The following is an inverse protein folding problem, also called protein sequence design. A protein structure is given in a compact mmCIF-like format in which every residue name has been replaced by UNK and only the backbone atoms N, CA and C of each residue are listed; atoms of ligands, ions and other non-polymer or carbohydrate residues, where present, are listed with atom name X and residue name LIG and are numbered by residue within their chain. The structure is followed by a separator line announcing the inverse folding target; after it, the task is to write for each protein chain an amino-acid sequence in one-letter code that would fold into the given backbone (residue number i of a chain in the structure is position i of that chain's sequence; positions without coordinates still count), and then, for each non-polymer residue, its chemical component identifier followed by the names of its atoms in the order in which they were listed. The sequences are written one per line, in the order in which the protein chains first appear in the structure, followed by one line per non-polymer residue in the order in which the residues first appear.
data_IF_820355537767
#
_entry.id   IF_820355537767
#
_cell.length_a   1.000
_cell.length_b   1.000
_cell.length_c   1.000
_cell.angle_alpha   90.00
_cell.angle_beta   90.00
_cell.angle_gamma   90.00
#
_symmetry.space_group_name_H-M   'P 1'
#
loop_
_entity.id
_entity.type
_entity.pdbx_description
1 polymer ?
#
# COMPACT_ATOMS: atom_id res chain seq x y z
N UNK A 1 25.93 6.41 -2.11
CA UNK A 1 25.59 5.63 -0.72
C UNK A 1 24.80 4.28 -0.81
N UNK A 2 25.06 3.71 -0.06
CA UNK A 2 24.32 2.06 -0.33
C UNK A 2 22.98 2.28 0.07
N UNK A 3 22.05 1.87 -0.24
CA UNK A 3 20.93 1.78 -0.14
C UNK A 3 20.71 1.02 1.22
N UNK A 4 19.80 0.93 2.39
CA UNK A 4 20.57 0.02 3.47
C UNK A 4 18.44 -0.61 3.04
N UNK A 5 18.74 -2.19 3.22
CA UNK A 5 17.28 -3.22 3.46
C UNK A 5 17.16 -3.03 5.14
N UNK A 6 15.59 -2.48 5.53
CA UNK A 6 15.30 -3.07 7.06
C UNK A 6 14.08 -3.81 6.90
N UNK A 7 14.24 -4.57 8.47
CA UNK A 7 12.92 -5.63 8.86
C UNK A 7 12.52 -4.11 9.79
N UNK A 8 11.56 -3.33 9.85
CA UNK A 8 10.78 -2.85 10.57
C UNK A 8 9.65 -3.37 11.24
N UNK A 9 9.23 -3.00 12.59
CA UNK A 9 7.88 -4.03 13.02
C UNK A 9 7.54 -2.55 14.04
N UNK A 10 6.12 -2.39 14.15
CA UNK A 10 5.44 -1.93 15.00
C UNK A 10 5.31 -2.63 16.23
N UNK A 11 4.03 -2.42 16.72
CA UNK A 11 3.77 -3.23 18.23
C UNK A 11 2.28 -3.40 17.68
N UNK A 12 1.26 -3.47 18.93
CA UNK A 12 0.01 -3.85 18.81
C UNK A 12 -0.63 -2.95 19.22
N UNK A 13 -0.17 -1.23 19.11
CA UNK A 13 -0.58 0.32 19.07
C UNK A 13 -0.35 0.77 17.74
N UNK A 14 -1.39 1.62 17.19
CA UNK A 14 -1.21 2.99 16.39
C UNK A 14 0.31 3.14 16.19
N UNK A 15 0.97 2.79 15.19
CA UNK A 15 2.08 3.14 14.69
C UNK A 15 2.51 4.26 13.65
N UNK A 16 3.25 4.59 13.82
CA UNK A 16 4.20 5.68 12.04
C UNK A 16 5.33 5.18 12.03
N UNK A 17 5.39 4.17 10.60
CA UNK A 17 6.19 3.30 10.37
C UNK A 17 6.71 3.92 8.83
N UNK A 18 8.25 4.46 8.89
CA UNK A 18 8.64 4.71 7.67
C UNK A 18 10.13 4.24 7.37
N UNK A 19 9.98 3.40 6.54
CA UNK A 19 10.83 2.83 5.64
C UNK A 19 11.97 3.76 4.78
N UNK A 20 13.01 3.42 4.25
CA UNK A 20 14.43 3.61 3.71
C UNK A 20 13.92 4.32 2.35
N UNK A 21 15.43 4.12 1.87
CA UNK A 21 15.98 4.55 0.48
C UNK A 21 15.87 2.44 -0.53
N UNK A 22 16.16 1.64 0.09
CA UNK A 22 16.18 0.13 -0.18
C UNK A 22 15.01 -0.59 0.10
N UNK A 23 14.71 -2.04 0.27
CA UNK A 23 14.16 -2.99 -0.43
C UNK A 23 13.58 -3.39 1.69
N UNK A 24 12.70 -2.96 1.62
CA UNK A 24 12.17 -3.31 3.05
C UNK A 24 11.28 -4.10 3.44
N UNK A 25 11.21 -4.73 4.83
CA UNK A 25 10.52 -5.53 4.85
C UNK A 25 9.47 -4.52 6.16
N UNK A 26 8.11 -4.30 6.15
CA UNK A 26 7.73 -3.57 7.27
C UNK A 26 6.27 -4.81 7.76
N UNK A 27 6.18 -4.62 8.54
CA UNK A 27 5.23 -5.75 10.11
C UNK A 27 4.40 -4.09 10.85
N UNK A 28 3.61 -3.83 11.11
CA UNK A 28 2.81 -3.17 11.64
C UNK A 28 2.22 -4.14 12.51
N UNK A 29 1.35 -5.62 12.09
CA UNK A 29 1.23 -5.98 13.44
C UNK A 29 -0.15 -5.32 14.01
N UNK A 30 -0.78 -4.55 14.91
CA UNK A 30 -2.12 -4.88 15.49
C UNK A 30 -2.56 -3.22 15.83
N UNK A 31 -3.31 -2.31 15.88
CA UNK A 31 -3.88 -1.04 15.56
C UNK A 31 -3.68 -0.12 14.24
N UNK A 32 -4.61 0.67 14.43
CA UNK A 32 -4.51 1.54 12.87
C UNK A 32 -3.14 2.51 12.15
N UNK A 33 -2.16 1.53 11.44
CA UNK A 33 -0.89 2.11 11.37
C UNK A 33 -0.96 3.15 10.29
N UNK A 34 0.19 3.99 10.30
CA UNK A 34 0.42 4.90 9.06
C UNK A 34 1.97 4.53 8.46
N UNK A 35 1.89 3.61 7.49
CA UNK A 35 3.15 2.84 6.81
C UNK A 35 3.20 3.47 5.87
N UNK A 36 4.84 4.15 5.82
CA UNK A 36 5.18 5.22 4.58
C UNK A 36 6.66 4.27 4.41
N UNK A 37 6.30 3.20 3.20
CA UNK A 37 7.50 2.25 2.68
C UNK A 37 9.02 2.65 2.13
N UNK A 38 8.22 4.50 1.51
CA UNK A 38 9.28 4.89 0.89
C UNK A 38 10.06 4.51 -0.51
N UNK A 39 11.19 4.67 -0.96
CA UNK A 39 11.47 4.45 -2.22
C UNK A 39 12.06 2.81 -1.78
N UNK A 40 12.36 1.93 -3.30
CA UNK A 40 12.77 0.27 -3.22
C UNK A 40 11.47 -0.37 -3.71
N UNK A 41 11.80 -1.52 -3.43
CA UNK A 41 10.88 -2.22 -3.87
C UNK A 41 10.43 -3.17 -2.00
N UNK A 42 9.61 -2.81 -1.43
CA UNK A 42 8.95 -3.14 -0.06
C UNK A 42 8.30 -4.05 -0.09
N UNK A 43 8.06 -4.94 1.07
CA UNK A 43 6.81 -5.62 1.45
C UNK A 43 6.16 -5.23 2.72
N UNK A 44 5.32 -4.98 2.81
CA UNK A 44 4.50 -4.21 4.25
C UNK A 44 3.23 -5.53 3.93
N UNK A 45 3.27 -5.59 5.42
CA UNK A 45 2.15 -6.20 6.28
C UNK A 45 1.63 -5.15 7.02
N UNK A 46 0.19 -4.77 6.99
CA UNK A 46 -0.23 -3.68 7.78
C UNK A 46 -0.49 -4.90 8.96
N UNK A 47 -1.74 -5.35 8.58
CA UNK A 47 -2.09 -6.36 10.06
C UNK A 47 -3.51 -6.24 10.52
N UNK A 48 -3.66 -6.41 11.66
CA UNK A 48 -5.03 -5.60 12.16
C UNK A 48 -5.04 -4.74 12.66
N UNK A 49 -6.35 -3.73 12.05
CA UNK A 49 -6.78 -2.51 12.09
C UNK A 49 -7.10 -1.68 11.23
N UNK A 50 -7.30 -0.96 11.23
CA UNK A 50 -7.46 0.45 9.57
C UNK A 50 -6.43 1.12 9.17
N UNK A 51 -5.60 0.12 8.18
CA UNK A 51 -4.03 0.66 8.18
C UNK A 51 -4.02 1.83 6.76
N UNK A 52 -3.06 2.37 7.13
CA UNK A 52 -2.59 3.59 6.10
C UNK A 52 -1.21 3.50 4.94
N UNK A 53 -1.36 2.89 4.33
CA UNK A 53 -0.22 2.40 2.95
C UNK A 53 0.13 3.77 2.32
N UNK A 54 1.11 4.35 2.81
CA UNK A 54 1.59 5.81 1.84
C UNK A 54 2.53 5.82 0.45
N UNK A 55 2.20 5.53 -0.43
CA UNK A 55 2.71 5.85 -1.87
C UNK A 55 3.70 6.69 -2.16
N UNK A 56 4.92 7.00 -2.40
CA UNK A 56 5.74 8.05 -2.58
C UNK A 56 5.42 8.86 -4.38
N UNK A 57 5.07 9.91 -3.66
CA UNK A 57 5.11 10.95 -4.43
C UNK A 57 5.99 11.01 -5.58
N UNK A 58 6.07 10.47 -6.77
CA UNK A 58 7.55 11.07 -7.56
C UNK A 58 8.73 9.33 -7.34
N UNK A 59 9.31 9.17 -8.30
CA UNK A 59 10.37 8.29 -8.34
C UNK A 59 9.83 7.09 -8.00
N UNK A 60 10.85 6.16 -8.01
CA UNK A 60 10.73 4.17 -7.98
C UNK A 60 10.38 3.76 -7.03
N UNK A 61 9.61 4.69 -5.84
CA UNK A 61 9.02 3.34 -5.00
C UNK A 61 8.05 2.69 -5.83
N UNK A 62 7.60 1.35 -4.93
CA UNK A 62 6.87 0.25 -5.04
C UNK A 62 6.27 -0.48 -3.86
N UNK A 63 5.53 -0.14 -3.53
CA UNK A 63 4.93 -1.72 -2.06
C UNK A 63 4.27 -2.83 -3.03
N UNK A 64 4.57 -3.80 -1.77
CA UNK A 64 4.05 -4.63 -2.10
C UNK A 64 3.54 -5.16 -0.71
N UNK A 65 1.55 -4.82 -0.55
CA UNK A 65 0.61 -5.21 0.47
C UNK A 65 0.15 -6.07 0.63
N UNK A 66 0.28 -7.50 1.38
CA UNK A 66 0.65 -8.72 1.53
C UNK A 66 -0.78 -9.09 2.18
N UNK A 67 -1.66 -8.53 3.07
CA UNK A 67 -2.45 -8.49 3.80
C UNK A 67 -3.80 -7.47 3.52
N UNK A 68 -4.05 -6.60 2.55
CA UNK A 68 -4.96 -5.72 2.66
C UNK A 68 -6.01 -6.18 2.92
N UNK A 69 -6.85 -5.42 3.75
CA UNK A 69 -8.18 -5.51 4.18
C UNK A 69 -8.65 -4.77 4.19
N UNK A 70 -10.07 -5.18 4.77
CA UNK A 70 -11.47 -3.88 5.36
C UNK A 70 -10.89 -2.73 5.72
N UNK A 71 -11.40 -1.57 5.49
CA UNK A 71 -10.87 -0.67 6.61
C UNK A 71 -9.41 0.22 5.80
N UNK A 72 -8.99 -0.65 5.23
CA UNK A 72 -7.20 -0.42 5.22
C UNK A 72 -7.45 0.90 3.69
N UNK A 73 -6.44 1.83 3.61
CA UNK A 73 -6.21 2.89 2.69
C UNK A 73 -4.71 2.93 1.97
N UNK A 74 -4.92 2.50 0.85
CA UNK A 74 -3.78 2.87 -0.23
C UNK A 74 -4.12 4.83 -0.63
N UNK A 75 -3.25 5.39 0.38
CA UNK A 75 -3.15 6.93 -0.51
C UNK A 75 -2.12 6.97 -1.69
N UNK A 76 -2.05 7.72 -2.29
CA UNK A 76 -1.29 7.98 -3.48
C UNK A 76 -1.47 9.15 -3.92
N UNK A 77 -0.62 9.76 -5.25
CA UNK A 77 -0.44 10.78 -5.95
C UNK A 77 -1.56 11.48 -6.35
N UNK A 78 -2.62 11.00 -6.27
CA UNK A 78 -4.08 11.54 -6.68
C UNK A 78 -4.00 11.44 -8.35
N UNK A 79 -2.92 10.53 -8.95
CA UNK A 79 -2.57 11.44 -10.67
C UNK A 79 -3.37 10.92 -11.31
N UNK A 80 -4.08 11.46 -12.33
CA UNK A 80 -4.95 11.13 -13.60
C UNK A 80 -4.02 9.70 -14.45
N UNK A 81 -3.08 9.82 -14.10
CA UNK A 81 -2.58 8.68 -15.13
C UNK A 81 -2.79 7.56 -14.24
N UNK A 82 -3.30 6.86 -12.92
CA UNK A 82 -3.37 5.99 -12.03
C UNK A 82 -4.30 5.37 -12.83
N UNK A 83 -4.14 4.08 -12.69
CA UNK A 83 -4.64 2.76 -12.80
C UNK A 83 -5.19 1.40 -12.20
N UNK A 84 -5.98 0.77 -12.33
CA UNK A 84 -5.45 -0.71 -11.74
C UNK A 84 -5.36 -1.75 -12.69
N UNK A 85 -5.16 -2.54 -12.39
CA UNK A 85 -4.58 -3.69 -13.45
C UNK A 85 -4.34 -5.28 -12.42
N UNK A 86 -5.72 -5.91 -12.81
CA UNK A 86 -5.72 -6.94 -12.48
C UNK A 86 -4.66 -7.98 -13.44
N UNK A 87 -3.35 -9.03 -12.42
CA UNK A 87 -2.61 -9.67 -12.44
C UNK A 87 -2.73 -11.07 -11.87
N UNK A 88 -3.86 -12.71 -12.83
CA UNK A 88 -3.91 -13.36 -11.48
C UNK A 88 -4.62 -13.19 -10.36
N UNK A 89 -4.68 -13.22 -9.32
CA UNK A 89 -5.00 -12.92 -8.01
C UNK A 89 -4.98 -11.91 -7.65
N UNK A 90 -3.97 -10.61 -7.98
CA UNK A 90 -3.57 -9.70 -7.56
C UNK A 90 -3.47 -9.02 -8.11
N UNK A 91 -3.62 -7.32 -7.49
CA UNK A 91 -4.35 -6.09 -8.62
C UNK A 91 -2.90 -5.71 -8.40
N UNK A 92 -2.15 -4.55 -9.11
CA UNK A 92 -1.64 -3.82 -9.72
C UNK A 92 -1.98 -2.18 -9.82
N UNK A 93 -1.48 -1.18 -9.06
CA UNK A 93 -1.67 0.18 -9.22
C UNK A 93 -0.78 0.94 -10.02
N UNK A 94 -1.00 1.18 -11.15
CA UNK A 94 0.30 1.64 -12.13
C UNK A 94 -0.09 2.89 -12.49
N UNK A 95 0.65 3.42 -12.72
CA UNK A 95 0.76 5.30 -12.79
C UNK A 95 1.80 5.31 -14.27
N UNK A 96 1.14 5.17 -15.31
CA UNK A 96 1.70 5.53 -16.95
C UNK A 96 2.45 4.46 -16.99
N UNK A 97 3.38 3.91 -16.96
CA UNK A 97 4.30 2.20 -17.16
C UNK A 97 5.03 1.97 -15.55
N UNK A 98 4.73 2.88 -14.57
CA UNK A 98 4.96 2.78 -13.32
C UNK A 98 4.25 1.66 -12.56
N UNK A 99 4.65 0.82 -11.82
CA UNK A 99 4.24 -0.12 -10.79
C UNK A 99 4.59 0.32 -10.04
N UNK A 100 3.11 1.54 -8.75
CA UNK A 100 3.70 1.68 -7.90
C UNK A 100 3.19 1.17 -6.52
N UNK A 101 1.89 0.20 -6.39
CA UNK A 101 1.72 -0.35 -5.42
C UNK A 101 1.20 -2.15 -6.08
N UNK A 102 1.33 -3.09 -4.85
CA UNK A 102 0.95 -4.38 -5.26
C UNK A 102 0.20 -4.54 -4.51
N UNK A 103 -1.17 -4.92 -4.38
CA UNK A 103 -2.48 -5.92 -3.66
C UNK A 103 -2.02 -7.37 -3.67
N UNK A 104 -2.15 -7.61 -2.53
CA UNK A 104 -2.15 -9.47 -2.77
C UNK A 104 -3.35 -9.82 -2.49
N UNK A 105 -3.82 -10.98 -3.17
CA UNK A 105 -5.17 -11.90 -3.01
C UNK A 105 -6.32 -11.31 -3.38
N UNK A 106 -6.16 -9.58 -4.16
CA UNK A 106 -7.76 -9.21 -3.80
C UNK A 106 -7.83 -9.14 -5.57
N UNK A 107 -9.10 -8.88 -5.79
CA UNK A 107 -9.80 -8.59 -7.05
C UNK A 107 -9.49 -6.85 -7.48
N UNK A 108 -9.55 -6.95 -8.56
CA UNK A 108 -9.70 -5.34 -9.13
C UNK A 108 -11.37 -4.76 -9.34
N UNK A 109 -12.03 -5.42 -8.97
CA UNK A 109 -13.50 -5.45 -8.89
C UNK A 109 -13.79 -5.15 -6.89
N UNK A 110 -13.12 -5.41 -6.40
CA UNK A 110 -13.24 -5.05 -5.47
C UNK A 110 -12.87 -3.87 -4.68
N UNK A 111 -12.22 -3.24 -5.66
CA UNK A 111 -11.14 -2.23 -5.01
C UNK A 111 -12.00 -0.95 -5.65
N UNK A 112 -12.56 0.36 -4.60
CA UNK A 112 -12.79 1.69 -5.10
C UNK A 112 -11.67 2.34 -5.34
N UNK A 113 -11.18 3.06 -6.36
CA UNK A 113 -10.13 3.99 -6.88
C UNK A 113 -10.72 5.54 -6.92
N UNK A 114 -10.56 5.90 -6.08
CA UNK A 114 -10.67 7.54 -5.21
C UNK A 114 -9.72 8.78 -5.88
N UNK A 115 -9.69 9.09 -6.97
CA UNK A 115 -9.08 10.53 -8.00
C UNK A 115 -9.37 11.62 -6.67
N UNK A 116 -10.25 11.75 -6.30
CA UNK A 116 -10.85 12.97 -5.65
C UNK A 116 -10.02 12.79 -3.86
N UNK A 117 -9.90 11.85 -3.19
CA UNK A 117 -9.25 11.53 -1.96
C UNK A 117 -7.91 11.39 -2.17
N UNK A 118 -7.62 10.68 -3.63
CA UNK A 118 -6.28 10.17 -3.90
C UNK A 118 -6.35 8.55 -3.13
N UNK A 119 -7.22 7.90 -2.81
CA UNK A 119 -7.21 7.19 -2.16
C UNK A 119 -7.62 5.52 -2.79
N UNK A 120 -7.42 4.42 -2.31
CA UNK A 120 -7.76 2.45 -2.81
C UNK A 120 -8.36 2.57 -1.63
N UNK A 121 -9.32 1.69 -1.48
CA UNK A 121 -10.02 0.93 -0.32
C UNK A 121 -10.64 -0.13 -0.84
N UNK A 122 -10.80 -0.76 -0.19
CA UNK A 122 -12.35 -2.18 -0.46
C UNK A 122 -13.40 -1.67 -0.54
N UNK A 123 -14.11 -1.76 -1.63
CA UNK A 123 -15.57 -1.82 -1.50
C UNK A 123 -16.20 -3.13 -0.83
N UNK A 124 -17.03 -1.88 0.06
CA UNK A 124 -17.61 -2.88 1.30
C UNK A 124 -19.15 -2.64 0.43
N UNK A 125 -19.39 -3.52 0.07
CA UNK A 125 -20.93 -3.96 -0.50
C UNK A 125 -21.97 -3.80 0.40
N UNK A 126 -22.33 -2.46 0.01
CA UNK A 126 -23.56 -2.02 1.09
C UNK A 126 -24.82 -2.19 1.20
N UNK A 127 -24.65 -3.61 0.63
CA UNK A 127 -26.36 -4.36 0.41
C UNK A 127 -25.51 -6.39 1.51
N UNK A 128 -24.06 -6.26 1.98
CA UNK A 128 -24.25 -7.05 2.72
C UNK A 128 -24.93 -7.08 3.89
#
# INVERSE_FOLDING_TARGET
MAKANKTLRGTDSADRLTGTTGNDRIFGFAGDDVIASGVGRDKVKGGAGDDTFVTVNGGKGFVKVLDFEEGDVIKFCGCPATRLEQRGRNVRVVKGDDVKAVLKGIDATELDLDFKAGTITLVVDPLA
#
